data_IF_270412762760
#
_entry.id   IF_270412762760
#
_cell.length_a   1.000
_cell.length_b   1.000
_cell.length_c   1.000
_cell.angle_alpha   90.00
_cell.angle_beta   90.00
_cell.angle_gamma   90.00
#
_symmetry.space_group_name_H-M   'P 1'
#
loop_
_entity.id
_entity.type
_entity.pdbx_description
1 polymer ?
#
# COMPACT_ATOMS: atom_id res chain seq x y z
N UNK A 1 -6.22 5.67 -22.52
CA UNK A 1 -4.95 5.71 -22.10
C UNK A 1 -4.01 6.49 -21.42
N UNK A 2 -3.97 6.47 -20.39
CA UNK A 2 -3.16 7.13 -19.24
C UNK A 2 -1.82 6.56 -18.94
N UNK A 3 -0.59 6.61 -20.29
CA UNK A 3 0.56 6.11 -19.97
C UNK A 3 0.84 6.02 -18.12
N UNK A 4 1.36 5.15 -17.68
CA UNK A 4 2.01 4.73 -16.42
C UNK A 4 3.00 5.34 -16.98
N UNK A 5 3.47 6.46 -16.18
CA UNK A 5 5.00 7.12 -16.11
C UNK A 5 5.88 5.99 -15.82
N UNK A 6 6.78 5.86 -17.41
CA UNK A 6 7.61 4.35 -17.04
C UNK A 6 8.99 4.83 -16.26
N UNK A 7 9.11 5.95 -16.18
CA UNK A 7 10.09 5.88 -15.11
C UNK A 7 9.43 6.04 -13.86
N UNK A 8 7.86 5.94 -13.23
CA UNK A 8 7.75 5.27 -12.08
C UNK A 8 7.55 4.30 -11.62
N UNK A 9 7.46 3.36 -13.06
CA UNK A 9 7.60 1.92 -12.84
C UNK A 9 8.34 1.11 -12.83
N UNK A 10 9.70 1.99 -13.17
CA UNK A 10 10.79 1.44 -12.90
C UNK A 10 11.61 1.56 -12.05
N UNK A 11 11.04 2.79 -11.43
CA UNK A 11 11.37 3.36 -10.15
C UNK A 11 10.86 2.53 -8.84
N UNK A 12 9.64 1.80 -9.55
CA UNK A 12 9.08 0.96 -8.14
C UNK A 12 9.64 -0.55 -7.99
N UNK A 13 10.06 -0.92 -9.72
CA UNK A 13 10.73 -1.94 -9.71
C UNK A 13 11.69 -2.13 -9.16
N UNK A 14 12.90 -1.47 -9.45
CA UNK A 14 13.96 -0.78 -8.59
C UNK A 14 13.98 -1.26 -6.85
N UNK A 15 12.68 -0.36 -6.49
CA UNK A 15 12.29 -0.39 -5.36
C UNK A 15 11.53 -1.84 -4.55
N UNK A 16 10.64 -2.54 -5.69
CA UNK A 16 10.51 -4.04 -5.47
C UNK A 16 12.27 -4.82 -5.41
N UNK A 17 13.00 -4.62 -5.91
CA UNK A 17 14.60 -5.45 -6.08
C UNK A 17 15.01 -5.24 -4.62
N UNK A 18 14.85 -4.28 -4.20
CA UNK A 18 15.76 -3.78 -2.65
C UNK A 18 14.78 -4.44 -1.89
N UNK A 19 13.38 -4.45 -2.02
CA UNK A 19 12.71 -4.70 -0.69
C UNK A 19 12.37 -6.59 -0.49
N UNK A 20 12.64 -7.22 -1.53
CA UNK A 20 13.36 -8.81 -1.09
C UNK A 20 14.08 -9.15 -0.67
N UNK A 21 15.61 -7.99 -0.11
CA UNK A 21 17.15 -8.58 0.20
C UNK A 21 17.31 -7.31 1.75
N UNK A 22 16.57 -6.69 1.98
CA UNK A 22 16.97 -6.17 2.99
C UNK A 22 15.79 -5.49 3.72
N UNK A 23 16.04 -5.07 5.26
CA UNK A 23 15.60 -5.25 6.36
C UNK A 23 14.18 -3.72 6.01
N UNK A 24 12.95 -3.93 6.76
CA UNK A 24 11.73 -2.54 6.08
C UNK A 24 12.24 -1.85 6.47
N UNK A 25 12.76 -0.25 5.77
CA UNK A 25 13.02 0.42 6.39
C UNK A 25 11.43 1.58 6.38
N UNK A 26 11.49 2.39 7.51
CA UNK A 26 10.19 3.04 7.76
C UNK A 26 10.17 4.20 7.19
N UNK A 27 11.45 4.85 6.94
CA UNK A 27 11.21 5.89 5.97
C UNK A 27 10.91 5.37 4.40
N UNK A 28 10.70 4.42 3.76
CA UNK A 28 9.95 3.95 2.70
C UNK A 28 9.11 4.10 2.92
N UNK A 29 7.72 3.69 3.58
CA UNK A 29 6.36 3.38 3.78
C UNK A 29 6.09 5.02 4.08
N UNK A 30 6.79 5.53 5.21
CA UNK A 30 6.39 7.65 5.14
C UNK A 30 5.83 8.13 3.60
N UNK A 31 7.18 7.97 2.57
CA UNK A 31 7.53 8.21 1.58
C UNK A 31 6.23 8.24 0.70
N UNK A 32 5.48 6.79 0.49
CA UNK A 32 4.40 6.29 -0.23
C UNK A 32 3.32 6.93 0.09
N UNK A 33 2.75 7.77 1.29
CA UNK A 33 1.57 8.41 1.48
C UNK A 33 1.64 9.41 1.24
N UNK A 34 2.62 10.75 1.51
CA UNK A 34 2.79 12.26 1.29
C UNK A 34 2.87 11.84 -0.46
N UNK A 35 4.04 11.35 -1.05
CA UNK A 35 4.54 11.75 -2.58
C UNK A 35 3.78 11.42 -3.29
N UNK A 36 2.69 10.24 -3.25
CA UNK A 36 1.29 9.25 -3.83
C UNK A 36 0.29 10.15 -4.04
N UNK A 37 -0.29 10.65 -2.88
CA UNK A 37 -1.50 11.45 -2.70
C UNK A 37 -1.29 13.01 -3.15
N UNK A 38 -0.13 13.35 -3.39
CA UNK A 38 -0.07 14.36 -3.46
C UNK A 38 0.23 15.17 -5.18
N UNK A 39 0.30 14.02 -5.40
CA UNK A 39 1.13 14.66 -6.86
C UNK A 39 1.14 13.77 -8.43
N UNK A 40 0.49 12.59 -7.58
CA UNK A 40 0.53 10.83 -9.17
C UNK A 40 -1.44 10.66 -9.71
N UNK A 41 -0.64 10.26 -10.73
CA UNK A 41 -1.99 9.67 -11.18
C UNK A 41 -2.62 8.83 -10.59
N UNK A 42 -3.72 8.55 -10.62
CA UNK A 42 -4.38 6.90 -10.13
C UNK A 42 -3.67 5.88 -10.70
N UNK A 43 -3.03 5.32 -11.19
CA UNK A 43 -2.46 4.10 -11.30
C UNK A 43 -1.01 4.09 -11.17
N UNK A 44 -0.50 5.50 -10.27
CA UNK A 44 0.72 5.56 -9.29
C UNK A 44 0.15 5.04 -7.86
N UNK A 45 -1.08 5.74 -7.98
CA UNK A 45 -1.56 5.34 -6.01
C UNK A 45 -2.17 3.76 -6.31
N UNK A 46 -2.58 3.29 -7.24
CA UNK A 46 -2.68 1.99 -7.31
C UNK A 46 -1.43 1.05 -7.12
N UNK A 47 -0.36 1.32 -7.83
CA UNK A 47 0.93 0.76 -8.17
C UNK A 47 1.52 1.03 -6.64
N UNK A 48 1.45 2.19 -5.69
CA UNK A 48 1.67 2.38 -4.61
C UNK A 48 0.89 1.24 -3.58
N UNK A 49 -0.37 0.85 -3.79
CA UNK A 49 -1.29 -0.19 -2.60
C UNK A 49 -0.69 -1.49 -3.14
N UNK A 50 -0.23 -1.92 -5.09
CA UNK A 50 -0.34 -3.11 -5.07
C UNK A 50 1.74 -3.72 -4.18
N UNK A 51 2.65 -2.37 -4.14
CA UNK A 51 3.62 -2.39 -3.48
C UNK A 51 3.81 -2.58 -2.22
N UNK A 52 2.95 -1.83 -1.19
CA UNK A 52 2.90 -1.85 0.18
C UNK A 52 1.94 -3.67 0.49
N UNK A 53 0.91 -3.67 -0.76
CA UNK A 53 0.80 -5.17 -0.17
C UNK A 53 2.11 -6.37 -0.48
N UNK A 54 2.45 -6.76 -1.53
CA UNK A 54 3.65 -7.08 -2.15
C UNK A 54 4.49 -6.97 -0.59
N UNK A 55 5.34 -6.15 -0.29
CA UNK A 55 6.24 -5.58 0.90
C UNK A 55 5.78 -6.22 2.17
N UNK A 56 4.53 -6.34 2.36
CA UNK A 56 4.02 -6.37 3.52
C UNK A 56 4.25 -8.13 3.73
N UNK A 57 3.49 -8.93 2.31
CA UNK A 57 3.08 -10.45 2.57
C UNK A 57 4.78 -10.98 2.20
N UNK A 58 5.56 -10.45 1.70
CA UNK A 58 6.95 -11.10 1.47
C UNK A 58 7.54 -10.82 3.15
N UNK A 59 7.22 -10.40 3.94
CA UNK A 59 8.10 -9.68 5.38
C UNK A 59 6.75 -10.21 6.78
N UNK A 60 5.46 -10.63 6.31
CA UNK A 60 4.50 -10.24 7.71
C UNK A 60 5.04 -10.28 8.70
N UNK A 61 6.22 -10.92 9.64
CA UNK A 61 6.91 -11.02 10.94
C UNK A 61 7.96 -9.73 11.11
N UNK A 62 8.31 -9.11 10.14
CA UNK A 62 8.65 -7.82 10.22
C UNK A 62 8.08 -6.71 9.75
N UNK A 63 7.12 -7.02 9.44
CA UNK A 63 6.09 -5.52 8.70
C UNK A 63 5.35 -5.39 10.41
N UNK A 64 5.31 -6.14 10.96
CA UNK A 64 4.13 -6.29 12.14
C UNK A 64 4.02 -4.64 12.71
N UNK A 65 5.11 -4.21 13.18
CA UNK A 65 5.47 -2.68 13.51
C UNK A 65 5.13 -1.73 12.98
N UNK A 66 4.64 -2.15 11.88
CA UNK A 66 4.29 -0.91 10.45
C UNK A 66 2.27 -1.40 10.38
N UNK A 67 1.78 -1.93 11.32
CA UNK A 67 0.60 -2.69 10.62
C UNK A 67 -0.39 -1.86 11.03
N UNK A 68 -0.36 -0.74 12.02
CA UNK A 68 -1.47 0.88 12.31
C UNK A 68 -1.20 1.58 10.95
N UNK A 69 -0.07 2.15 10.39
CA UNK A 69 0.43 2.83 9.47
C UNK A 69 -0.21 2.81 7.93
N UNK A 70 0.10 1.03 7.50
CA UNK A 70 -0.67 0.42 7.00
C UNK A 70 -2.35 0.36 6.70
N UNK A 71 -2.48 -0.04 7.63
CA UNK A 71 -3.73 0.42 8.14
C UNK A 71 -4.70 1.37 7.73
N UNK A 72 -4.34 2.74 8.58
CA UNK A 72 -4.63 4.18 8.03
C UNK A 72 -4.65 4.51 6.29
N UNK A 73 -3.35 4.19 6.04
CA UNK A 73 -2.93 4.33 4.47
C UNK A 73 -4.26 3.75 3.63
N UNK A 74 -4.13 2.08 4.20
CA UNK A 74 -5.46 1.44 3.35
C UNK A 74 -6.50 1.91 3.52
N UNK A 75 -7.01 2.65 4.30
CA UNK A 75 -8.52 3.25 4.86
C UNK A 75 -8.76 4.51 4.30
N UNK A 76 -7.58 5.02 4.00
CA UNK A 76 -7.76 6.51 3.32
C UNK A 76 -8.12 5.98 1.80
N UNK A 77 -7.28 5.22 1.27
CA UNK A 77 -7.19 4.67 -0.04
C UNK A 77 -8.23 4.46 -0.61
N UNK A 78 -9.35 3.65 0.34
CA UNK A 78 -10.91 3.40 0.20
C UNK A 78 -11.78 4.46 -0.45
N UNK A 79 -11.61 5.94 0.23
CA UNK A 79 -11.85 6.70 -0.04
C UNK A 79 -11.31 7.81 -1.28
N UNK A 80 -10.77 6.90 -2.00
CA UNK A 80 -10.10 7.88 -3.35
C UNK A 80 -11.32 7.80 -4.42
N UNK A 81 -10.90 8.80 -5.04
CA UNK A 81 -11.50 9.26 -6.50
C UNK A 81 -11.67 8.38 -7.35
N UNK A 82 -10.72 7.64 -7.55
CA UNK A 82 -11.32 6.63 -8.67
C UNK A 82 -11.38 5.20 -8.19
N UNK A 83 -12.09 4.77 -8.44
CA UNK A 83 -12.97 3.18 -8.44
C UNK A 83 -12.28 2.05 -8.66
N UNK A 84 -10.68 2.18 -9.54
CA UNK A 84 -9.80 0.71 -9.63
C UNK A 84 -9.25 1.32 -8.38
N UNK A 85 -8.80 2.50 -7.67
CA UNK A 85 -7.94 2.74 -6.63
C UNK A 85 -8.58 2.38 -5.27
N UNK A 86 -9.89 1.99 -5.16
CA UNK A 86 -10.48 1.58 -3.79
C UNK A 86 -10.97 0.14 -4.27
N UNK A 87 -11.04 -0.27 -5.37
CA UNK A 87 -11.22 -2.18 -5.71
C UNK A 87 -9.98 -2.23 -5.02
N UNK A 88 -9.00 -1.92 -5.24
CA UNK A 88 -7.50 -2.87 -4.75
C UNK A 88 -7.43 -2.25 -3.72
N UNK A 89 -7.46 -0.90 -3.01
CA UNK A 89 -7.63 -1.06 -1.54
C UNK A 89 -8.37 -1.97 -0.50
N UNK A 90 -9.95 -2.32 -1.68
CA UNK A 90 -10.55 -2.99 -0.83
C UNK A 90 -9.88 -4.59 -0.44
N UNK A 91 -9.19 -4.98 -1.73
CA UNK A 91 -8.87 -6.29 -1.64
C UNK A 91 -8.20 -6.51 -0.65
N UNK A 92 -7.02 -5.41 -1.02
CA UNK A 92 -5.44 -5.47 -0.02
C UNK A 92 -5.98 -4.98 1.35
N UNK A 93 -6.85 -4.74 1.92
CA UNK A 93 -7.91 -4.42 2.93
C UNK A 93 -7.92 -6.19 3.76
N UNK A 94 -8.71 -6.81 2.66
CA UNK A 94 -9.21 -8.27 3.23
C UNK A 94 -8.20 -8.88 2.91
N UNK A 95 -7.16 -8.72 2.30
CA UNK A 95 -6.19 -9.81 2.09
C UNK A 95 -5.40 -9.52 4.02
N UNK A 96 -4.75 -8.76 3.95
CA UNK A 96 -4.47 -8.40 5.74
C UNK A 96 -5.21 -8.54 6.88
N UNK A 97 -6.33 -8.80 6.69
CA UNK A 97 -7.60 -9.16 7.35
C UNK A 97 -7.46 -10.72 7.75
N UNK A 98 -7.20 -10.96 6.53
CA UNK A 98 -7.30 -12.77 6.61
C UNK A 98 -6.37 -13.37 6.77
N UNK A 99 -5.03 -12.64 6.49
CA UNK A 99 -3.43 -13.07 7.25
C UNK A 99 -3.60 -12.65 8.67
N UNK A 100 -4.11 -11.99 9.42
CA UNK A 100 -4.43 -11.88 10.66
C UNK A 100 -2.92 -10.36 10.75
N UNK A 101 -2.63 -9.98 9.57
CA UNK A 101 -1.79 -8.84 9.71
C UNK A 101 -2.56 -8.14 10.35
N UNK A 102 -3.49 -7.27 10.49
CA UNK A 102 -4.68 -6.45 11.15
C UNK A 102 -5.44 -7.12 11.27
N UNK A 103 -6.17 -6.67 12.84
CA UNK A 103 -7.31 -7.41 13.53
C UNK A 103 -8.24 -6.41 13.44
N UNK A 104 -9.59 -7.17 13.01
CA UNK A 104 -10.74 -6.47 12.76
C UNK A 104 -10.97 -5.47 14.14
N UNK A 105 -11.27 -4.12 14.05
CA UNK A 105 -11.94 -3.75 15.51
C UNK A 105 -13.25 -3.11 15.33
N UNK A 106 -13.51 -2.93 16.43
CA UNK A 106 -15.08 -2.94 16.23
C UNK A 106 -15.04 -1.44 15.66
N UNK A 107 -14.64 -0.54 15.53
CA UNK A 107 -14.67 0.84 14.60
C UNK A 107 -14.24 1.05 13.17
N UNK A 108 -13.82 -0.60 12.61
CA UNK A 108 -13.83 -0.72 11.29
C UNK A 108 -15.09 -1.10 11.05
N UNK A 109 -15.73 -1.89 11.53
CA UNK A 109 -17.21 -1.88 11.45
C UNK A 109 -18.10 -0.77 11.49
N UNK A 110 -18.31 0.45 11.91
CA UNK A 110 -19.03 1.18 12.51
C UNK A 110 -19.31 2.19 10.95
N UNK A 111 -18.43 2.44 10.06
CA UNK A 111 -18.11 3.21 8.98
C UNK A 111 -18.46 4.54 9.13
#
# INVERSE_FOLDING_TARGET
MAYLNVNFVEALIKQLEHVFIQKIDSNKIICLDKQVYERSTWHARQVAIDFVQTMIFSNLFNARSYANRIHDFVLKSLSDEQYEVRIIASTTLSGLYQCGYIQVTDEDLVG
#
